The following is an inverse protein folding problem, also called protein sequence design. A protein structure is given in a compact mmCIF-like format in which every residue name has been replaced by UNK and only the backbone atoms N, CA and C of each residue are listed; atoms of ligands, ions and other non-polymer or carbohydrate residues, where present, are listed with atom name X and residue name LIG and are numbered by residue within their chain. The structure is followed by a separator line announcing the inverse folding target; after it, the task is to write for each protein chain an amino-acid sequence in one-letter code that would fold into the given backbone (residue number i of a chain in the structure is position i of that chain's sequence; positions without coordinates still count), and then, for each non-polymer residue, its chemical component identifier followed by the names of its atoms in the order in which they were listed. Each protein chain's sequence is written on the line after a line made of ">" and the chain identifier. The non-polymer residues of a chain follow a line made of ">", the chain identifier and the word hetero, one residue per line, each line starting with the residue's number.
data_IF_082399064184
#
_entry.id   IF_082399064184
#
_cell.length_a   1.000
_cell.length_b   1.000
_cell.length_c   1.000
_cell.angle_alpha   90.00
_cell.angle_beta   90.00
_cell.angle_gamma   90.00
#
_symmetry.space_group_name_H-M   'P 1'
#
loop_
_entity.id
_entity.type
_entity.pdbx_description
1 polymer ?
#
# COMPACT_ATOMS: atom_id res chain seq x y z
N UNK A 1 -3.23 -13.66 23.60
CA UNK A 1 -2.88 -15.03 22.26
C UNK A 1 -1.86 -15.98 23.36
N UNK A 2 -0.73 -14.95 23.27
CA UNK A 2 0.45 -15.78 24.17
C UNK A 2 0.12 -16.50 25.21
N UNK A 3 -0.51 -16.11 25.85
CA UNK A 3 -1.00 -16.81 27.63
C UNK A 3 -2.00 -17.83 27.18
N UNK A 4 -2.55 -17.61 26.16
CA UNK A 4 -4.21 -18.86 25.98
C UNK A 4 -3.00 -20.21 25.52
N UNK A 5 -1.99 -19.76 24.20
CA UNK A 5 -0.97 -21.00 23.63
C UNK A 5 0.18 -21.73 25.18
N UNK A 6 0.34 -20.87 25.63
CA UNK A 6 1.07 -21.61 26.69
C UNK A 6 0.69 -22.19 27.51
N UNK A 7 -1.11 -22.01 27.49
CA UNK A 7 -1.83 -23.34 28.13
C UNK A 7 -2.08 -24.17 27.22
N UNK A 8 -2.34 -24.00 25.93
CA UNK A 8 -2.30 -25.28 25.53
C UNK A 8 -0.84 -26.02 24.64
N UNK A 9 -0.26 -25.53 24.71
CA UNK A 9 1.25 -25.60 24.87
C UNK A 9 1.81 -26.62 26.21
N UNK A 10 1.17 -27.20 27.49
CA UNK A 10 1.56 -27.51 28.48
C UNK A 10 0.55 -29.00 28.27
N UNK A 11 -0.24 -29.27 27.55
CA UNK A 11 -1.30 -30.15 27.19
C UNK A 11 0.26 -31.44 26.14
N UNK A 12 0.72 -30.77 25.64
CA UNK A 12 1.71 -31.75 24.43
C UNK A 12 2.24 -32.76 25.12
N UNK A 13 2.14 -34.00 24.93
CA UNK A 13 2.67 -35.08 25.16
C UNK A 13 3.99 -35.52 25.12
N UNK A 14 4.73 -35.04 24.24
CA UNK A 14 6.27 -35.44 24.29
C UNK A 14 7.01 -34.06 25.01
N UNK A 15 7.33 -34.61 25.69
CA UNK A 15 9.10 -33.69 27.35
C UNK A 15 9.65 -32.43 26.54
N UNK A 16 10.15 -33.10 25.73
CA UNK A 16 11.44 -32.22 24.91
C UNK A 16 10.47 -31.21 24.22
N UNK A 17 9.66 -31.60 22.91
CA UNK A 17 9.02 -30.19 22.70
C UNK A 17 7.68 -29.32 23.58
N UNK A 18 7.61 -29.76 24.14
CA UNK A 18 6.84 -29.35 25.20
C UNK A 18 7.75 -28.62 26.09
N UNK A 19 8.53 -28.91 26.11
CA UNK A 19 9.68 -27.66 27.09
C UNK A 19 10.15 -26.66 26.07
N UNK A 20 10.37 -27.22 24.41
CA UNK A 20 10.69 -26.00 23.92
C UNK A 20 10.11 -25.05 23.40
N UNK A 21 8.88 -25.57 23.26
CA UNK A 21 8.02 -24.74 22.97
C UNK A 21 7.53 -23.60 24.16
N UNK A 22 7.63 -24.13 25.40
CA UNK A 22 6.77 -23.16 26.62
C UNK A 22 8.18 -22.28 26.48
N UNK A 23 9.19 -22.59 26.49
CA UNK A 23 10.50 -22.03 26.48
C UNK A 23 10.53 -20.87 25.26
N UNK A 24 10.04 -20.99 24.18
CA UNK A 24 10.06 -20.10 23.35
C UNK A 24 8.85 -19.22 23.25
N UNK A 25 8.02 -19.54 23.73
CA UNK A 25 6.33 -18.76 24.41
C UNK A 25 6.65 -17.63 24.98
N UNK A 26 7.66 -17.99 26.51
CA UNK A 26 7.89 -17.37 27.76
C UNK A 26 8.92 -16.20 26.97
N UNK A 27 9.69 -16.69 25.93
CA UNK A 27 10.56 -16.09 25.43
C UNK A 27 10.12 -14.73 24.72
N UNK A 28 9.29 -14.53 23.83
CA UNK A 28 8.94 -14.22 23.27
C UNK A 28 7.53 -13.04 24.17
N UNK A 29 6.89 -13.50 25.20
CA UNK A 29 6.38 -12.53 25.88
C UNK A 29 7.41 -11.82 26.49
N UNK A 30 8.45 -12.00 26.89
CA UNK A 30 9.61 -11.26 27.61
C UNK A 30 10.04 -10.13 26.77
N UNK A 31 10.29 -10.72 25.57
CA UNK A 31 10.38 -9.66 24.02
C UNK A 31 9.28 -8.20 23.92
N UNK A 32 8.29 -8.89 23.99
CA UNK A 32 6.82 -7.90 23.83
C UNK A 32 6.56 -7.27 24.69
N UNK A 33 6.99 -7.56 26.36
CA UNK A 33 7.07 -6.68 26.97
C UNK A 33 8.06 -5.30 27.50
N UNK A 34 8.99 -5.23 25.61
CA UNK A 34 10.06 -4.24 25.65
C UNK A 34 9.40 -3.22 24.82
N UNK A 35 8.27 -3.19 24.00
CA UNK A 35 7.47 -2.51 23.26
C UNK A 35 6.40 -1.96 24.14
N UNK A 36 6.15 -0.49 24.26
CA UNK A 36 5.10 -0.12 25.02
C UNK A 36 3.60 -0.28 24.03
N UNK A 37 4.22 0.22 22.57
CA UNK A 37 3.65 -0.07 21.55
C UNK A 37 4.24 -0.45 20.25
N UNK A 38 3.16 -1.26 19.36
CA UNK A 38 3.53 -1.23 17.81
C UNK A 38 4.30 -0.21 17.52
N UNK A 39 5.52 -0.18 16.36
CA UNK A 39 6.37 0.33 15.85
C UNK A 39 5.30 0.81 14.77
N UNK A 40 5.71 2.41 13.81
CA UNK A 40 4.61 2.12 13.07
C UNK A 40 5.11 1.35 11.57
N UNK A 41 6.56 0.60 11.64
CA UNK A 41 5.74 -0.03 10.19
C UNK A 41 5.49 -1.43 10.67
N UNK A 42 5.49 -1.97 12.19
CA UNK A 42 4.95 -3.05 12.44
C UNK A 42 6.03 -3.93 13.37
N UNK A 43 5.73 -5.06 14.07
CA UNK A 43 6.79 -5.67 14.92
C UNK A 43 7.28 -7.33 14.16
N UNK A 44 8.14 -7.42 14.19
CA UNK A 44 8.44 -9.36 13.63
C UNK A 44 9.07 -9.89 15.00
N UNK A 45 8.74 -11.10 15.37
CA UNK A 45 9.50 -11.61 17.17
C UNK A 45 9.94 -13.11 16.42
N UNK A 46 11.05 -13.56 15.78
CA UNK A 46 11.46 -14.48 15.60
C UNK A 46 12.00 -15.10 17.83
N UNK A 47 11.43 -16.24 17.67
CA UNK A 47 11.82 -17.26 18.78
C UNK A 47 11.99 -18.84 19.02
N UNK A 48 12.96 -18.97 19.11
CA UNK A 48 13.44 -20.58 19.14
C UNK A 48 14.63 -21.24 19.35
N UNK A 49 14.72 -22.21 19.27
CA UNK A 49 15.92 -23.23 19.66
C UNK A 49 16.41 -23.64 18.44
N UNK A 50 17.52 -22.94 17.95
CA UNK A 50 17.95 -23.37 16.54
C UNK A 50 19.71 -24.65 16.85
N UNK A 51 19.97 -25.40 16.40
CA UNK A 51 21.02 -26.23 16.29
C UNK A 51 22.23 -24.88 15.32
N UNK A 52 23.19 -25.07 16.25
CA UNK A 52 24.49 -23.79 15.01
C UNK A 52 25.45 -25.48 15.04
N UNK A 53 25.85 -24.97 13.80
CA UNK A 53 27.10 -25.88 12.76
C UNK A 53 27.87 -26.53 14.04
N UNK A 54 28.20 -26.27 15.43
CA UNK A 54 29.15 -26.85 16.09
C UNK A 54 28.21 -27.85 16.88
N UNK A 55 26.96 -28.00 16.67
CA UNK A 55 26.54 -29.14 17.15
C UNK A 55 25.86 -28.53 18.51
N UNK A 56 25.65 -27.40 18.85
CA UNK A 56 25.34 -26.77 20.16
C UNK A 56 23.99 -26.14 19.93
N UNK A 57 22.89 -26.34 20.27
CA UNK A 57 21.86 -25.71 20.88
C UNK A 57 21.73 -23.98 21.42
N UNK A 58 21.38 -23.23 20.47
CA UNK A 58 21.37 -21.74 20.51
C UNK A 58 19.84 -21.36 20.76
N UNK A 59 19.51 -20.96 21.51
CA UNK A 59 18.47 -19.91 21.70
C UNK A 59 18.40 -18.44 20.62
N UNK A 60 17.68 -18.84 19.77
CA UNK A 60 17.72 -17.40 18.66
C UNK A 60 16.17 -17.15 19.55
N UNK A 61 16.54 -15.48 19.89
CA UNK A 61 15.12 -14.41 19.80
C UNK A 61 15.71 -13.51 19.18
N UNK A 62 14.99 -13.03 18.00
CA UNK A 62 15.39 -11.98 17.33
C UNK A 62 14.39 -10.71 17.32
N UNK A 63 14.23 -9.85 17.39
CA UNK A 63 12.93 -8.64 17.76
C UNK A 63 13.42 -7.39 17.05
N UNK A 64 12.80 -7.18 16.03
CA UNK A 64 12.86 -6.07 15.26
C UNK A 64 11.84 -5.35 14.41
N UNK A 65 11.70 -4.21 14.23
CA UNK A 65 11.34 -3.00 13.79
C UNK A 65 11.57 -3.69 11.90
N UNK A 66 10.75 -4.20 10.97
CA UNK A 66 10.64 -3.88 9.05
C UNK A 66 10.81 -2.36 8.86
N UNK A 67 11.43 -2.35 7.70
CA UNK A 67 11.82 -1.11 7.32
C UNK A 67 10.72 -1.03 6.20
N UNK A 68 9.78 -1.72 5.87
CA UNK A 68 8.38 -1.20 5.12
C UNK A 68 7.51 -1.56 5.97
N UNK A 69 6.02 -0.91 5.95
CA UNK A 69 4.86 -1.06 7.02
C UNK A 69 4.07 -2.44 6.38
N UNK A 70 3.95 -3.55 7.35
CA UNK A 70 3.34 -4.91 6.98
C UNK A 70 2.18 -5.11 7.73
N UNK A 71 0.90 -5.06 6.59
CA UNK A 71 -0.45 -5.52 6.82
C UNK A 71 -0.69 -7.06 7.65
N UNK A 72 0.30 -7.75 7.61
CA UNK A 72 -0.16 -9.05 7.61
C UNK A 72 -0.08 -9.76 9.08
N UNK A 73 -0.41 -9.95 9.34
CA UNK A 73 -0.75 -10.80 11.15
C UNK A 73 -0.83 -12.16 10.89
N UNK A 74 0.21 -12.81 11.19
CA UNK A 74 1.38 -14.22 10.95
C UNK A 74 1.11 -14.51 12.66
N UNK A 75 1.11 -15.80 13.36
CA UNK A 75 1.77 -16.59 14.24
C UNK A 75 1.81 -18.29 14.25
N UNK A 76 2.54 -18.29 13.86
CA UNK A 76 3.16 -19.76 13.09
C UNK A 76 3.99 -20.69 14.29
N UNK A 77 3.97 -21.57 14.86
CA UNK A 77 5.08 -22.67 15.58
C UNK A 77 4.97 -23.72 14.60
N UNK A 78 6.63 -24.01 14.35
CA UNK A 78 6.78 -24.98 13.02
C UNK A 78 8.57 -25.29 13.56
N UNK A 79 9.20 -26.20 12.32
CA UNK A 79 10.46 -26.66 12.47
C UNK A 79 11.57 -25.84 11.54
N UNK A 80 10.64 -24.39 11.35
CA UNK A 80 11.35 -23.42 10.66
C UNK A 80 10.76 -22.10 11.07
N UNK A 81 11.76 -21.21 10.88
CA UNK A 81 11.13 -19.75 10.32
C UNK A 81 10.43 -19.66 9.64
N UNK A 82 9.63 -19.13 8.74
CA UNK A 82 8.96 -18.58 8.23
C UNK A 82 9.01 -17.17 7.99
N UNK A 83 9.81 -16.83 6.88
CA UNK A 83 10.02 -15.45 6.54
C UNK A 83 9.16 -15.37 4.93
N UNK A 84 8.48 -16.09 4.76
CA UNK A 84 7.35 -15.62 3.26
C UNK A 84 7.19 -13.92 3.19
N UNK A 85 6.76 -13.62 4.24
CA UNK A 85 6.36 -12.30 4.27
C UNK A 85 7.02 -11.16 4.40
N UNK A 86 8.89 -11.70 5.26
CA UNK A 86 9.85 -10.52 4.74
C UNK A 86 10.44 -10.75 3.18
N UNK A 87 10.48 -11.97 2.66
CA UNK A 87 10.49 -11.58 1.11
C UNK A 87 9.73 -11.00 0.48
N UNK A 88 8.26 -10.94 0.70
CA UNK A 88 7.59 -10.44 -0.29
C UNK A 88 7.57 -8.65 0.05
N UNK A 89 8.12 -8.05 1.16
CA UNK A 89 8.22 -6.89 0.96
C UNK A 89 10.37 -6.64 0.23
N UNK A 90 10.66 -7.17 0.20
CA UNK A 90 12.60 -7.41 0.20
C UNK A 90 11.87 -7.48 -1.99
N UNK A 91 10.57 -8.15 -2.38
CA UNK A 91 10.66 -8.49 -3.37
C UNK A 91 9.68 -7.11 -4.53
N UNK A 92 8.92 -6.21 -3.89
CA UNK A 92 7.99 -5.21 -3.91
C UNK A 92 8.85 -4.01 -4.05
N UNK A 93 9.74 -4.10 -4.88
CA UNK A 93 10.51 -2.45 -5.01
C UNK A 93 9.23 -1.78 -6.33
N UNK A 94 9.09 -2.22 -7.05
CA UNK A 94 7.83 -1.76 -8.05
C UNK A 94 6.81 -0.75 -7.32
N UNK A 95 7.27 0.34 -6.93
CA UNK A 95 6.31 1.44 -6.40
C UNK A 95 5.07 2.03 -8.04
N UNK A 96 3.87 1.56 -7.95
CA UNK A 96 2.88 1.96 -8.90
C UNK A 96 1.92 2.95 -8.08
N UNK A 97 1.98 3.91 -9.26
CA UNK A 97 1.11 5.16 -9.17
C UNK A 97 -0.36 4.97 -9.62
N UNK A 98 -1.45 5.40 -8.60
CA UNK A 98 -2.54 5.71 -8.88
C UNK A 98 -3.07 7.58 -8.73
N UNK A 99 -3.83 7.22 -10.16
CA UNK A 99 -4.58 8.73 -10.59
C UNK A 99 -5.94 8.48 -10.65
N UNK A 100 -6.69 8.57 -9.42
CA UNK A 100 -8.81 8.11 -9.68
C UNK A 100 -8.94 9.58 -9.77
N UNK A 101 -9.95 9.95 -10.98
CA UNK A 101 -10.29 11.15 -11.28
C UNK A 101 -11.84 10.93 -10.80
N UNK A 102 -12.60 11.65 -10.39
CA UNK A 102 -14.39 11.47 -10.39
C UNK A 102 -14.45 12.95 -11.13
N UNK A 103 -16.27 13.43 -11.06
CA UNK A 103 -16.62 14.50 -11.41
C UNK A 103 -16.33 15.70 -10.41
N UNK A 104 -16.29 14.97 -8.88
CA UNK A 104 -16.01 15.67 -7.75
C UNK A 104 -15.04 16.04 -7.11
N UNK A 105 -13.67 15.77 -7.99
CA UNK A 105 -12.15 15.42 -7.43
C UNK A 105 -11.56 14.38 -8.11
N UNK A 106 -10.50 14.40 -7.39
CA UNK A 106 -9.38 13.37 -8.08
C UNK A 106 -8.44 12.84 -6.66
N UNK A 107 -7.79 11.83 -6.90
CA UNK A 107 -6.88 11.09 -5.43
C UNK A 107 -5.81 10.72 -6.39
N UNK A 108 -4.41 10.86 -5.44
CA UNK A 108 -3.24 10.49 -5.99
C UNK A 108 -3.04 9.70 -4.82
N UNK A 109 -2.47 8.40 -5.16
CA UNK A 109 -1.91 7.67 -4.28
C UNK A 109 -1.18 6.86 -4.72
N UNK A 110 -0.12 5.98 -4.11
CA UNK A 110 1.07 4.97 -4.51
C UNK A 110 0.25 3.94 -3.94
N UNK A 111 0.81 2.75 -4.46
CA UNK A 111 0.55 1.38 -3.79
C UNK A 111 2.15 0.75 -4.30
N UNK A 112 2.57 0.23 -2.96
CA UNK A 112 3.96 -0.56 -2.75
C UNK A 112 3.96 -2.15 -2.44
N UNK A 113 3.61 -2.97 -2.99
CA UNK A 113 2.99 -4.30 -2.95
C UNK A 113 1.55 -4.05 -1.78
N UNK A 114 1.78 -4.31 -0.46
CA UNK A 114 0.42 -4.51 0.30
C UNK A 114 0.38 -3.10 0.38
N UNK A 115 1.09 -1.72 0.57
CA UNK A 115 1.05 -0.71 1.49
C UNK A 115 0.34 0.51 0.47
N UNK A 116 -0.79 1.10 0.94
CA UNK A 116 -1.08 2.07 -0.08
C UNK A 116 -0.50 3.75 0.52
N UNK A 117 -0.58 4.58 0.04
CA UNK A 117 -0.17 5.50 0.77
C UNK A 117 -1.08 7.08 -0.51
N UNK A 118 -1.96 7.67 0.24
CA UNK A 118 -2.63 8.55 -0.40
C UNK A 118 -1.41 9.95 -0.28
N UNK A 119 -1.03 10.25 -1.12
CA UNK A 119 -0.32 11.53 -1.54
C UNK A 119 -1.31 12.89 -1.21
N UNK A 120 -2.28 12.96 -2.08
CA UNK A 120 -3.14 14.06 -2.40
C UNK A 120 -4.93 13.65 -2.94
N UNK A 121 -5.61 14.82 -2.27
CA UNK A 121 -6.78 14.59 -2.60
C UNK A 121 -7.23 16.34 -2.83
N UNK A 122 -7.77 16.21 -4.05
CA UNK A 122 -8.15 17.39 -4.77
C UNK A 122 -9.52 17.25 -5.34
N UNK A 123 -10.11 18.27 -4.08
CA UNK A 123 -12.30 18.38 -4.54
C UNK A 123 -12.41 19.46 -5.43
N UNK A 124 -13.32 19.42 -6.20
CA UNK A 124 -13.31 20.10 -7.67
C UNK A 124 -15.05 20.04 -8.18
N UNK A 125 -15.34 21.43 -7.66
CA UNK A 125 -16.91 21.45 -8.19
C UNK A 125 -17.16 21.74 -9.84
N UNK A 126 -17.50 20.93 -10.65
CA UNK A 126 -17.97 20.82 -11.67
C UNK A 126 -18.94 21.20 -11.96
N UNK A 127 -19.36 21.71 -13.43
CA UNK A 127 -20.83 22.64 -13.65
C UNK A 127 -21.35 21.28 -13.71
N UNK A 128 -22.69 21.01 -13.75
CA UNK A 128 -23.22 19.88 -14.36
C UNK A 128 -24.47 20.27 -15.57
N UNK A 129 -24.21 19.37 -16.23
CA UNK A 129 -24.87 18.80 -17.54
C UNK A 129 -26.15 19.81 -17.27
N UNK A 130 -26.47 20.82 -18.27
CA UNK A 130 -27.85 21.48 -17.89
C UNK A 130 -28.73 20.66 -18.83
N UNK A 131 -29.88 20.46 -18.82
CA UNK A 131 -31.28 19.87 -20.03
C UNK A 131 -31.88 20.94 -20.18
N UNK A 132 -31.96 22.05 -20.02
CA UNK A 132 -33.25 23.07 -20.42
C UNK A 132 -32.56 24.22 -21.46
N UNK A 133 -33.08 24.29 -22.14
CA UNK A 133 -32.57 24.67 -23.56
C UNK A 133 -33.28 26.27 -23.53
N UNK A 134 -32.81 26.94 -23.68
CA UNK A 134 -32.55 28.91 -24.35
C UNK A 134 -31.40 29.01 -24.67
N UNK A 135 -31.40 31.09 -24.80
CA UNK A 135 -30.58 31.53 -25.42
C UNK A 135 -29.21 31.28 -24.49
N UNK A 136 -29.45 31.42 -23.38
CA UNK A 136 -28.33 30.60 -22.44
C UNK A 136 -27.31 29.49 -22.39
N UNK A 137 -28.48 28.81 -23.34
CA UNK A 137 -27.42 26.94 -23.23
C UNK A 137 -26.11 26.95 -23.66
N UNK A 138 -25.87 27.22 -24.82
CA UNK A 138 -24.79 27.38 -25.48
C UNK A 138 -23.71 27.56 -24.66
N UNK A 139 -23.52 29.28 -23.88
CA UNK A 139 -22.89 29.63 -22.85
C UNK A 139 -22.46 28.55 -21.91
N UNK A 140 -23.19 28.06 -21.15
CA UNK A 140 -23.25 26.74 -20.30
C UNK A 140 -22.52 25.74 -20.64
N UNK A 141 -23.08 25.27 -21.87
CA UNK A 141 -22.31 24.29 -22.65
C UNK A 141 -20.47 24.68 -22.34
N UNK A 142 -20.38 25.98 -23.09
CA UNK A 142 -18.96 26.87 -22.99
C UNK A 142 -18.23 26.71 -21.93
N UNK A 143 -18.84 26.70 -21.06
CA UNK A 143 -18.31 27.20 -19.45
C UNK A 143 -17.67 25.95 -19.10
N UNK A 144 -18.87 24.80 -18.89
CA UNK A 144 -18.58 23.38 -18.65
C UNK A 144 -17.45 22.85 -19.28
N UNK A 145 -17.33 22.83 -20.66
CA UNK A 145 -16.22 21.97 -21.05
C UNK A 145 -14.75 22.92 -20.56
N UNK A 146 -15.11 24.41 -20.45
CA UNK A 146 -13.49 25.70 -20.08
C UNK A 146 -13.51 24.56 -18.67
N UNK A 147 -14.00 24.26 -17.93
CA UNK A 147 -14.12 24.34 -16.22
C UNK A 147 -13.35 22.32 -16.35
N UNK A 148 -14.15 21.80 -17.27
CA UNK A 148 -13.39 20.83 -17.54
C UNK A 148 -12.65 20.09 -18.14
N UNK A 149 -11.69 21.28 -19.06
CA UNK A 149 -10.14 21.92 -19.45
C UNK A 149 -9.39 22.00 -18.34
N UNK A 150 -9.41 22.36 -17.97
CA UNK A 150 -9.03 23.49 -16.52
C UNK A 150 -8.58 21.99 -15.37
N UNK A 151 -9.68 21.48 -15.05
CA UNK A 151 -9.52 20.41 -14.32
C UNK A 151 -8.39 19.37 -14.33
N UNK A 152 -8.81 18.96 -15.93
CA UNK A 152 -7.94 18.37 -17.02
C UNK A 152 -6.17 18.64 -16.38
N UNK A 153 -6.49 20.09 -16.78
CA UNK A 153 -4.74 20.59 -16.52
C UNK A 153 -4.00 20.44 -15.33
N UNK A 154 -5.03 21.00 -14.61
CA UNK A 154 -4.51 20.79 -13.03
C UNK A 154 -3.75 19.35 -12.31
N UNK A 155 -4.88 18.46 -13.13
CA UNK A 155 -4.37 16.85 -12.49
C UNK A 155 -3.40 16.60 -13.72
N UNK A 156 -3.36 17.05 -14.35
CA UNK A 156 -2.05 16.79 -15.47
C UNK A 156 -0.36 17.36 -14.57
N UNK A 157 -0.88 18.74 -14.04
CA UNK A 157 0.21 19.39 -13.78
C UNK A 157 0.57 19.17 -12.05
N UNK A 158 -0.46 18.53 -11.69
CA UNK A 158 -0.38 17.58 -10.13
C UNK A 158 0.71 16.06 -10.23
N UNK A 159 -0.33 15.35 -11.07
CA UNK A 159 0.25 14.32 -11.87
C UNK A 159 1.97 14.51 -12.07
N UNK A 160 2.49 15.35 -12.20
CA UNK A 160 4.06 15.85 -12.92
C UNK A 160 4.61 16.03 -11.24
N UNK A 161 3.82 17.04 -10.96
CA UNK A 161 4.58 17.29 -9.21
C UNK A 161 5.09 16.09 -8.43
N UNK A 162 3.69 15.18 -8.55
CA UNK A 162 3.97 13.45 -7.20
C UNK A 162 4.62 12.09 -8.01
N UNK A 163 4.68 12.19 -8.80
CA UNK A 163 4.98 11.05 -10.15
C UNK A 163 6.43 11.40 -10.89
N UNK A 164 6.64 12.53 -10.61
CA UNK A 164 8.22 12.57 -11.30
C UNK A 164 9.45 13.71 -10.66
N UNK A 165 10.23 12.77 -10.47
CA UNK A 165 11.59 13.67 -9.36
C UNK A 165 12.50 13.54 -10.11
N UNK A 166 13.08 14.35 -10.31
CA UNK A 166 14.68 14.86 -10.84
C UNK A 166 14.02 13.89 -12.31
N UNK A 167 13.55 14.65 -13.05
CA UNK A 167 13.27 14.51 -14.19
C UNK A 167 12.90 12.91 -15.03
N UNK A 168 12.73 12.09 -14.14
CA UNK A 168 12.04 10.87 -14.36
C UNK A 168 10.76 10.00 -13.54
N UNK A 169 10.10 9.54 -13.92
CA UNK A 169 9.41 8.67 -13.38
C UNK A 169 9.62 8.35 -12.01
N UNK A 170 9.11 8.38 -10.65
CA UNK A 170 9.58 7.77 -9.70
C UNK A 170 8.62 6.13 -9.43
N UNK A 171 7.34 6.03 -10.30
CA UNK A 171 6.31 5.04 -10.57
C UNK A 171 7.09 3.97 -11.27
N UNK A 172 6.75 2.31 -10.85
CA UNK A 172 7.36 1.42 -12.00
C UNK A 172 5.85 1.58 -13.23
N UNK A 173 5.05 2.12 -12.64
CA UNK A 173 3.56 1.63 -13.13
C UNK A 173 2.53 3.01 -12.88
N UNK A 174 1.59 3.63 -13.78
CA UNK A 174 0.49 4.22 -13.49
C UNK A 174 -0.84 3.79 -13.89
N UNK A 175 -1.32 3.75 -12.68
CA UNK A 175 -2.77 3.26 -13.72
C UNK A 175 -3.87 4.27 -13.22
N UNK A 176 -4.42 4.87 -14.41
CA UNK A 176 -5.54 6.31 -14.58
C UNK A 176 -6.88 5.50 -14.30
N UNK A 177 -7.51 5.71 -13.00
CA UNK A 177 -8.78 5.01 -12.85
C UNK A 177 -9.76 6.47 -12.46
N UNK A 178 -11.65 5.85 -12.75
CA UNK A 178 -12.11 6.92 -12.41
C UNK A 178 -13.43 6.61 -13.26
N UNK A 179 -14.60 7.40 -13.09
CA UNK A 179 -15.38 7.34 -13.13
C UNK A 179 -15.93 8.22 -14.60
N UNK A 180 -16.86 7.66 -15.72
CA UNK A 180 -16.61 8.40 -17.79
C UNK A 180 -15.26 8.12 -18.14
N UNK A 181 -15.83 9.69 -19.25
CA UNK A 181 -14.03 9.69 -19.69
C UNK A 181 -13.22 10.57 -19.39
N UNK A 182 -13.68 11.13 -18.16
CA UNK A 182 -11.80 11.35 -17.64
C UNK A 182 -11.02 11.30 -18.00
N UNK A 183 -10.62 9.86 -17.59
CA UNK A 183 -9.76 9.54 -17.35
C UNK A 183 -8.81 9.06 -19.13
N UNK A 184 -10.06 9.06 -19.90
CA UNK A 184 -9.51 8.51 -21.56
C UNK A 184 -9.03 10.17 -21.90
N UNK A 185 -9.82 11.39 -21.46
CA UNK A 185 -9.36 12.35 -21.90
C UNK A 185 -8.13 12.71 -21.10
N UNK A 186 -7.74 11.99 -20.40
CA UNK A 186 -6.61 12.68 -19.33
C UNK A 186 -5.13 12.42 -20.33
N UNK A 187 -5.24 11.14 -20.66
CA UNK A 187 -4.32 10.18 -21.29
C UNK A 187 -4.17 10.28 -22.58
N UNK A 188 -5.66 10.51 -23.45
CA UNK A 188 -5.35 11.68 -24.58
C UNK A 188 -4.69 12.95 -24.97
N UNK A 189 -5.02 13.44 -23.88
CA UNK A 189 -4.44 14.90 -23.70
C UNK A 189 -3.26 15.54 -23.94
N UNK A 190 -2.70 16.52 -24.89
CA UNK A 190 -1.85 16.83 -24.95
C UNK A 190 -0.88 17.26 -24.12
N UNK A 191 -1.87 17.80 -23.18
CA UNK A 191 -1.64 18.42 -21.46
C UNK A 191 -0.76 17.35 -20.59
N UNK A 192 -0.79 16.25 -20.76
CA UNK A 192 -0.26 14.90 -19.77
C UNK A 192 1.20 14.48 -20.53
N UNK A 193 2.28 14.67 -19.36
CA UNK A 193 3.62 14.57 -19.49
C UNK A 193 3.59 13.42 -20.36
N UNK A 194 4.39 13.43 -21.76
CA UNK A 194 4.56 12.15 -22.67
C UNK A 194 5.76 10.79 -21.62
N UNK A 195 6.43 11.53 -20.75
CA UNK A 195 7.20 10.85 -19.78
C UNK A 195 6.13 9.50 -18.65
N UNK A 196 5.34 9.93 -18.35
CA UNK A 196 4.07 9.57 -17.70
C UNK A 196 3.52 8.51 -18.64
N UNK A 197 3.00 9.80 -19.63
CA UNK A 197 2.03 8.33 -20.61
C UNK A 197 2.79 7.35 -21.10
N UNK A 198 3.85 7.40 -21.42
CA UNK A 198 4.89 5.98 -21.60
C UNK A 198 4.28 4.83 -20.24
N UNK A 199 4.24 5.10 -18.89
CA UNK A 199 4.31 4.14 -17.82
C UNK A 199 2.73 4.06 -17.48
N UNK A 200 2.23 4.63 -18.11
CA UNK A 200 0.62 4.30 -17.96
C UNK A 200 0.39 2.93 -18.35
N UNK A 201 0.21 1.98 -17.41
CA UNK A 201 -0.38 0.53 -17.55
C UNK A 201 -1.67 -0.02 -17.86
N UNK A 202 -2.58 0.76 -17.52
CA UNK A 202 -3.88 0.68 -18.03
C UNK A 202 -4.84 1.77 -17.38
N UNK A 203 -5.88 1.69 -18.30
CA UNK A 203 -7.15 2.95 -18.08
C UNK A 203 -8.41 1.56 -17.29
N UNK A 204 -8.60 2.32 -15.96
CA UNK A 204 -9.99 1.23 -15.05
C UNK A 204 -11.01 2.33 -15.02
N UNK A 205 -11.80 1.84 -15.13
CA UNK A 205 -13.29 2.35 -15.09
C UNK A 205 -13.99 2.09 -13.66
N UNK A 206 -13.83 2.73 -13.09
CA UNK A 206 -14.46 2.64 -11.32
C UNK A 206 -15.81 3.21 -11.45
N UNK A 207 -16.55 2.70 -10.58
CA UNK A 207 -17.99 3.45 -10.16
C UNK A 207 -17.79 3.21 -8.89
N UNK A 208 -17.40 4.05 -8.47
CA UNK A 208 -18.20 4.77 -7.06
C UNK A 208 -16.92 5.91 -6.57
#
# INVERSE_FOLDING_TARGET
>A
MLANEYGTASNIKSRVNRQSVLAAITSAQQRLKLYNRVPPNGLIVFTGTVLTDDGKEKKMNVDFEPYKPINTSLYLCDNKFHTEALNELMESDARYGFIVMDGNGSLFGTLCGNSREVLHKVSVELPKKHGRGGQSALRFARLRMEKRHNYVRKVSELAVQFFITNDRPNVAGLVLAGSADFKTELSQSDMFDQRLQAVVLMVVDVSY
#
